data_IF_807665997102
#
_entry.id   IF_807665997102
#
_cell.length_a   1.000
_cell.length_b   1.000
_cell.length_c   1.000
_cell.angle_alpha   90.00
_cell.angle_beta   90.00
_cell.angle_gamma   90.00
#
_symmetry.space_group_name_H-M   'P 1'
#
loop_
_entity.id
_entity.type
_entity.pdbx_description
1 polymer ?
#
# COMPACT_ATOMS: atom_id res chain seq x y z
N UNK A 1 7.70 -14.62 6.82
CA UNK A 1 6.71 -13.92 6.01
C UNK A 1 5.17 -14.08 7.25
N UNK A 2 4.38 -13.46 7.33
CA UNK A 2 3.07 -13.67 8.54
C UNK A 2 2.30 -12.24 8.72
N UNK A 3 1.06 -11.95 9.28
CA UNK A 3 0.58 -10.94 9.27
C UNK A 3 1.11 -9.43 9.47
N UNK A 4 0.81 -8.50 8.99
CA UNK A 4 0.86 -7.31 9.43
C UNK A 4 0.46 -6.54 10.74
N UNK A 5 1.28 -6.09 11.56
CA UNK A 5 0.49 -5.52 12.37
C UNK A 5 0.60 -3.85 12.41
N UNK A 6 -0.62 -3.44 12.78
CA UNK A 6 -0.73 -1.89 12.92
C UNK A 6 -0.58 -1.60 14.43
N UNK A 7 -0.08 -0.73 14.75
CA UNK A 7 0.05 0.09 16.40
C UNK A 7 0.26 1.60 16.06
N UNK A 8 0.15 2.11 17.62
CA UNK A 8 0.53 3.66 17.80
C UNK A 8 1.55 3.12 19.23
N UNK A 9 2.34 4.14 19.18
CA UNK A 9 3.25 4.09 20.08
C UNK A 9 3.04 5.43 20.67
N UNK A 10 3.09 5.83 22.07
CA UNK A 10 3.11 6.90 22.80
C UNK A 10 4.66 6.71 23.42
N UNK A 11 5.59 7.60 22.93
CA UNK A 11 6.91 7.83 23.81
C UNK A 11 7.07 8.96 24.41
N UNK A 12 6.91 8.79 26.00
CA UNK A 12 7.27 9.87 27.36
C UNK A 12 8.68 9.85 27.41
N UNK A 13 9.10 11.40 26.74
CA UNK A 13 10.39 11.77 26.51
C UNK A 13 11.22 12.16 27.76
N UNK A 14 10.42 12.77 29.00
CA UNK A 14 10.75 13.45 30.03
C UNK A 14 11.12 12.41 30.94
N UNK A 15 10.60 11.00 30.61
CA UNK A 15 10.85 10.09 31.83
C UNK A 15 12.75 9.40 31.30
N UNK A 16 13.47 8.77 32.65
CA UNK A 16 14.77 8.90 31.94
C UNK A 16 15.00 7.61 31.33
N UNK A 17 14.28 6.62 30.99
CA UNK A 17 14.00 5.61 30.19
C UNK A 17 13.20 5.27 29.21
N UNK A 18 12.46 6.64 29.48
CA UNK A 18 11.27 6.08 28.05
C UNK A 18 10.49 5.85 28.42
N UNK A 19 8.90 5.70 29.05
CA UNK A 19 7.97 5.21 29.03
C UNK A 19 7.52 4.86 27.81
N UNK A 20 6.90 3.95 27.47
CA UNK A 20 6.38 3.58 26.10
C UNK A 20 5.00 2.69 26.62
N UNK A 21 4.03 3.59 25.71
CA UNK A 21 2.49 2.84 25.49
C UNK A 21 1.91 2.23 24.58
N UNK A 22 1.65 1.20 23.71
CA UNK A 22 1.14 1.45 22.41
C UNK A 22 -0.62 0.34 22.58
N UNK A 23 -1.06 0.75 21.40
CA UNK A 23 -2.25 0.05 21.01
C UNK A 23 -2.16 -0.48 19.83
N UNK A 24 -2.70 -1.82 19.43
CA UNK A 24 -2.65 -2.37 18.63
C UNK A 24 -4.11 -2.91 18.02
N UNK A 25 -4.49 -2.58 16.29
CA UNK A 25 -5.32 -3.61 16.23
C UNK A 25 -5.56 -5.23 16.64
N UNK A 26 -6.68 -5.72 17.45
CA UNK A 26 -6.86 -6.81 17.38
C UNK A 26 -6.19 -8.41 16.55
N UNK A 27 -6.15 -8.98 16.74
CA UNK A 27 -5.10 -10.42 16.14
C UNK A 27 -6.63 -10.57 14.88
N UNK A 28 -7.75 -10.55 15.34
CA UNK A 28 -9.07 -10.77 14.77
C UNK A 28 -9.10 -9.92 13.74
N UNK A 29 -9.02 -8.33 13.98
CA UNK A 29 -9.10 -7.29 12.83
C UNK A 29 -7.90 -7.42 11.91
N UNK A 30 -6.77 -7.92 12.41
CA UNK A 30 -5.26 -8.04 11.52
C UNK A 30 -5.55 -8.95 10.27
N UNK A 31 -6.18 -10.03 11.03
CA UNK A 31 -6.50 -11.21 10.08
C UNK A 31 -7.58 -10.84 9.01
N UNK A 32 -7.97 -10.09 9.07
CA UNK A 32 -9.53 -9.90 8.47
C UNK A 32 -8.81 -9.14 7.47
N UNK A 33 -8.02 -8.08 7.92
CA UNK A 33 -7.39 -6.76 6.58
C UNK A 33 -6.15 -6.26 6.37
N UNK A 34 -5.15 -7.22 7.15
CA UNK A 34 -3.96 -6.45 6.92
C UNK A 34 -2.48 -7.49 6.18
N UNK A 35 -3.43 -7.49 5.36
CA UNK A 35 -2.51 -8.68 4.22
C UNK A 35 -1.65 -7.94 3.15
N UNK A 36 -0.61 -7.92 3.39
CA UNK A 36 0.42 -7.41 3.13
C UNK A 36 0.60 -5.59 2.97
N UNK A 37 0.34 -5.38 4.06
CA UNK A 37 -0.05 -3.62 3.95
C UNK A 37 1.21 -2.86 3.42
N UNK A 38 0.69 -2.10 2.52
CA UNK A 38 1.65 -1.25 1.89
C UNK A 38 2.23 0.24 1.81
N UNK A 39 0.85 0.55 1.57
CA UNK A 39 1.04 2.28 1.32
C UNK A 39 -0.58 2.74 1.90
N UNK A 40 -0.06 4.57 2.38
CA UNK A 40 -0.93 5.01 3.08
C UNK A 40 -1.29 6.22 2.08
N UNK A 41 -2.19 6.24 2.99
CA UNK A 41 -3.13 7.99 2.46
C UNK A 41 -3.24 9.22 3.86
N UNK A 42 -3.37 10.17 3.60
CA UNK A 42 -3.87 11.09 4.42
C UNK A 42 -4.11 12.60 3.79
N UNK A 43 -5.28 13.11 4.35
CA UNK A 43 -5.26 14.53 4.34
C UNK A 43 -3.72 15.51 4.27
N UNK A 44 -3.61 15.22 3.24
CA UNK A 44 -2.05 15.81 3.16
C UNK A 44 -1.17 16.76 3.69
N UNK A 45 -1.54 17.77 4.69
CA UNK A 45 -0.88 19.01 5.68
C UNK A 45 -0.90 17.54 6.50
N UNK A 46 0.59 18.04 7.42
CA UNK A 46 0.72 17.12 8.42
C UNK A 46 -0.07 17.50 9.76
N UNK A 47 -1.26 16.77 10.37
CA UNK A 47 -1.74 17.56 11.36
C UNK A 47 -0.77 17.31 12.60
N UNK A 48 -1.19 18.50 13.63
CA UNK A 48 -0.45 17.72 14.76
C UNK A 48 -0.83 16.21 15.56
N UNK A 49 -2.34 16.00 15.84
CA UNK A 49 -2.57 14.86 15.57
C UNK A 49 -3.16 14.18 14.76
N UNK A 50 -2.41 12.65 14.10
CA UNK A 50 -3.55 11.91 13.26
C UNK A 50 -4.62 10.96 14.07
N UNK A 51 -5.76 11.43 13.52
CA UNK A 51 -6.47 10.59 13.82
C UNK A 51 -7.26 9.91 12.77
N UNK A 52 -7.34 9.77 11.45
CA UNK A 52 -7.50 9.32 10.40
C UNK A 52 -6.25 8.98 9.49
N UNK A 53 -6.10 7.83 9.25
CA UNK A 53 -4.85 6.70 8.17
C UNK A 53 -5.17 5.87 6.92
N UNK A 54 -5.48 6.31 5.87
CA UNK A 54 -5.93 4.90 4.81
C UNK A 54 -4.76 4.45 4.65
N UNK A 55 -4.77 3.10 4.19
CA UNK A 55 -4.11 2.28 3.86
C UNK A 55 -4.67 1.57 2.55
N UNK A 56 -3.72 0.70 1.65
CA UNK A 56 -4.14 -0.50 1.21
C UNK A 56 -3.19 -1.47 1.25
N UNK A 57 -3.81 -2.83 0.95
CA UNK A 57 -3.16 -3.89 1.45
C UNK A 57 -3.29 -4.54 0.29
N UNK A 58 -2.00 -5.11 -0.20
CA UNK A 58 -1.88 -5.96 -1.84
C UNK A 58 -2.53 -7.30 -1.53
N UNK A 59 -2.66 -8.04 -0.65
CA UNK A 59 -4.02 -9.33 0.07
C UNK A 59 -2.88 -10.68 0.29
N UNK A 60 -3.27 -11.67 -0.36
CA UNK A 60 -1.85 -12.73 -0.45
C UNK A 60 -2.66 -13.67 -1.19
N UNK A 61 -1.92 -14.44 -2.68
CA UNK A 61 -1.96 -15.32 -3.27
C UNK A 61 -1.18 -16.06 -3.15
N UNK A 62 -1.22 -17.45 -3.55
CA UNK A 62 -0.25 -18.36 -4.11
C UNK A 62 1.05 -18.14 -5.09
N UNK A 63 0.92 -17.18 -5.39
CA UNK A 63 1.49 -16.70 -6.95
C UNK A 63 2.25 -15.69 -6.47
N UNK A 64 2.22 -14.91 -5.39
CA UNK A 64 2.87 -13.84 -4.47
C UNK A 64 4.36 -14.55 -3.36
N UNK A 65 3.78 -15.97 -3.10
CA UNK A 65 4.68 -16.69 -1.81
C UNK A 65 5.46 -17.28 -2.71
N UNK A 66 6.95 -16.88 -3.07
CA UNK A 66 7.74 -18.07 -3.02
C UNK A 66 8.29 -19.01 -2.40
N UNK A 67 8.65 -20.43 -2.72
CA UNK A 67 9.27 -20.93 -1.89
C UNK A 67 10.56 -20.88 -1.31
N UNK A 68 11.41 -19.91 -1.73
CA UNK A 68 12.67 -19.58 -1.12
C UNK A 68 12.05 -18.64 0.79
N UNK A 69 11.18 -17.28 -0.13
CA UNK A 69 10.63 -16.63 0.78
C UNK A 69 9.44 -17.35 2.41
N UNK A 70 9.05 -18.75 1.73
CA UNK A 70 8.36 -19.56 2.49
C UNK A 70 9.53 -19.93 3.80
N UNK A 71 10.50 -20.59 2.89
CA UNK A 71 11.70 -21.60 3.56
C UNK A 71 12.54 -20.51 5.15
N UNK A 72 12.84 -19.58 4.39
CA UNK A 72 13.24 -18.33 5.28
C UNK A 72 12.99 -18.05 6.43
N UNK A 73 11.73 -17.92 6.56
CA UNK A 73 10.83 -17.54 7.60
C UNK A 73 9.79 -18.83 8.36
N UNK A 74 9.74 -19.44 8.28
CA UNK A 74 9.32 -20.78 8.46
C UNK A 74 8.95 -21.29 9.68
N UNK A 75 9.89 -21.07 10.33
CA UNK A 75 10.83 -21.26 11.83
C UNK A 75 10.78 -19.93 12.51
N UNK A 76 10.11 -18.96 11.94
CA UNK A 76 10.01 -17.83 12.32
C UNK A 76 9.34 -17.22 13.88
N UNK A 77 10.23 -16.90 15.25
CA UNK A 77 9.32 -17.51 16.81
C UNK A 77 8.14 -16.88 17.22
N UNK A 78 7.85 -15.58 16.25
CA UNK A 78 7.02 -14.96 16.47
C UNK A 78 5.43 -14.79 15.70
N UNK A 79 5.72 -15.48 15.05
CA UNK A 79 4.25 -15.70 14.73
C UNK A 79 2.85 -15.42 14.78
N UNK A 80 1.73 -14.98 14.23
CA UNK A 80 0.67 -14.74 15.00
C UNK A 80 0.10 -15.95 14.09
N UNK A 81 0.15 -16.62 13.12
CA UNK A 81 -0.27 -17.70 11.91
C UNK A 81 0.90 -18.31 11.74
N UNK A 82 0.68 -19.57 11.95
CA UNK A 82 1.23 -20.95 12.07
C UNK A 82 1.88 -21.22 10.33
N UNK A 83 2.77 -21.46 10.50
CA UNK A 83 3.21 -21.55 8.92
C UNK A 83 2.56 -22.10 7.96
N UNK A 84 2.21 -23.59 8.21
CA UNK A 84 0.73 -24.46 7.69
C UNK A 84 -0.53 -24.08 7.47
N UNK A 85 -1.07 -22.57 8.76
CA UNK A 85 -1.93 -21.92 8.39
C UNK A 85 -2.06 -21.14 6.92
N UNK A 86 -0.70 -20.43 7.19
CA UNK A 86 -0.71 -19.46 6.33
C UNK A 86 -0.56 -19.98 4.82
N UNK A 87 0.34 -21.27 4.85
CA UNK A 87 0.44 -21.70 3.49
C UNK A 87 -1.49 -21.62 2.74
N UNK A 88 -2.54 -22.57 3.60
CA UNK A 88 -3.81 -22.71 3.50
C UNK A 88 -4.52 -21.87 3.27
N UNK A 89 -4.10 -20.28 3.74
CA UNK A 89 -5.06 -19.16 3.31
C UNK A 89 -4.49 -18.71 2.00
N UNK A 90 -3.47 -18.77 1.78
CA UNK A 90 -2.56 -17.74 0.38
C UNK A 90 -3.17 -18.46 -0.33
N UNK A 91 -3.47 -20.10 -0.38
CA UNK A 91 -3.54 -21.01 -1.28
C UNK A 91 -5.59 -20.24 -1.35
N UNK A 92 -5.80 -20.27 -0.15
CA UNK A 92 -7.44 -19.83 -0.93
C UNK A 92 -7.44 -18.43 -1.40
N UNK A 93 -6.43 -17.46 -1.04
CA UNK A 93 -6.28 -15.99 -1.79
C UNK A 93 -7.18 -14.66 -0.52
N UNK A 94 -6.75 -13.83 -0.18
CA UNK A 94 -6.94 -12.79 0.26
C UNK A 94 -6.64 -11.95 -0.45
N UNK A 95 -7.75 -10.92 -0.40
CA UNK A 95 -8.56 -10.04 -1.66
C UNK A 95 -7.46 -8.83 -1.31
N UNK A 96 -7.07 -7.68 -2.20
CA UNK A 96 -6.38 -6.83 -1.91
C UNK A 96 -7.28 -5.71 -1.78
N UNK A 97 -6.86 -4.36 -0.39
CA UNK A 97 -8.13 -4.14 0.43
C UNK A 97 -7.62 -2.52 0.17
N UNK A 98 -8.38 -1.61 0.51
CA UNK A 98 -8.58 -0.17 0.94
C UNK A 98 -9.37 -0.29 2.44
N UNK A 99 -8.43 0.36 3.30
CA UNK A 99 -8.98 0.42 4.85
C UNK A 99 -8.85 2.14 5.11
N UNK A 100 -9.63 2.25 6.40
CA UNK A 100 -9.49 4.17 6.32
C UNK A 100 -9.30 3.39 8.56
N UNK A 101 -8.17 3.81 8.73
CA UNK A 101 -8.23 3.46 10.28
C UNK A 101 -8.38 4.55 10.98
N UNK A 102 -9.05 4.24 12.44
CA UNK A 102 -9.52 5.48 13.08
C UNK A 102 -8.44 5.14 14.34
N UNK A 103 -7.62 6.69 15.20
CA UNK A 103 -7.11 6.53 16.48
C UNK A 103 -8.02 7.19 17.23
N UNK A 104 -8.26 7.01 18.32
CA UNK A 104 -8.85 7.56 19.01
C UNK A 104 -7.69 8.42 20.07
N UNK A 105 -8.06 9.89 19.46
CA UNK A 105 -6.71 10.76 20.48
C UNK A 105 -7.78 11.48 21.12
N UNK A 106 -8.20 11.28 22.23
CA UNK A 106 -9.31 12.15 22.98
C UNK A 106 -8.41 12.14 24.33
N UNK A 107 -7.27 11.66 24.47
CA UNK A 107 -5.83 11.89 25.41
C UNK A 107 -4.77 11.58 24.90
N UNK A 108 -3.56 12.31 25.31
CA UNK A 108 -2.32 12.49 25.55
C UNK A 108 -1.78 10.65 24.96
N UNK A 109 -2.28 9.56 25.29
CA UNK A 109 -2.27 8.21 24.47
C UNK A 109 -3.72 7.83 24.18
N UNK A 110 -2.96 7.62 23.10
CA UNK A 110 -4.17 6.48 22.42
C UNK A 110 -4.65 5.36 22.71
N UNK A 111 -6.50 5.37 23.79
CA UNK A 111 -6.98 4.24 23.64
C UNK A 111 -7.32 3.32 22.99
N UNK A 112 -7.77 3.76 22.04
CA UNK A 112 -8.14 2.64 20.82
C UNK A 112 -7.46 3.09 19.54
N UNK A 113 -7.41 1.65 18.53
CA UNK A 113 -7.11 1.39 16.87
C UNK A 113 -7.84 0.66 16.30
N UNK A 114 -9.14 1.07 15.72
CA UNK A 114 -10.00 0.77 15.11
C UNK A 114 -9.61 0.72 13.12
N UNK A 115 -10.26 -0.71 12.20
CA UNK A 115 -10.12 -0.18 11.22
C UNK A 115 -12.25 0.36 11.10
N UNK A 116 -12.19 1.24 10.55
CA UNK A 116 -13.64 1.61 10.89
C UNK A 116 -14.16 1.80 9.27
N UNK A 117 -13.71 1.73 8.60
CA UNK A 117 -14.52 1.40 6.94
C UNK A 117 -12.86 0.83 6.06
N UNK A 118 -13.52 -0.39 5.26
CA UNK A 118 -12.99 -1.08 4.25
C UNK A 118 -13.23 -1.06 2.76
N UNK A 119 -13.06 -1.79 1.89
CA UNK A 119 -13.37 -2.01 0.33
C UNK A 119 -12.38 -3.07 0.29
N UNK A 120 -13.02 -4.09 -0.44
CA UNK A 120 -11.86 -5.44 -1.06
C UNK A 120 -11.89 -4.74 -2.45
N UNK A 121 -11.15 -4.94 -3.26
CA UNK A 121 -10.76 -5.22 -4.46
C UNK A 121 -11.32 -6.33 -4.80
N UNK A 122 -12.31 -6.95 -6.30
CA UNK A 122 -12.22 -8.05 -6.90
C UNK A 122 -11.13 -8.89 -6.89
N UNK A 123 -11.36 -10.08 -7.36
CA UNK A 123 -9.87 -11.13 -7.41
C UNK A 123 -9.14 -10.46 -8.68
N UNK A 124 -8.13 -10.39 -8.45
CA UNK A 124 -7.22 -9.63 -10.00
C UNK A 124 -6.96 -8.15 -9.77
N UNK A 125 -7.71 -7.65 -8.63
CA UNK A 125 -8.00 -6.01 -9.01
C UNK A 125 -6.98 -5.82 -7.79
N UNK A 126 -6.04 -4.66 -7.56
CA UNK A 126 -5.03 -4.37 -6.98
C UNK A 126 -4.81 -2.35 -7.03
N UNK A 127 -5.57 -2.05 -5.81
CA UNK A 127 -5.50 -0.44 -5.65
C UNK A 127 -4.43 -0.46 -5.42
N UNK A 128 -3.72 0.54 -5.91
CA UNK A 128 -2.35 0.93 -5.53
C UNK A 128 -2.01 2.71 -5.55
N UNK A 129 -1.04 3.05 -4.81
CA UNK A 129 -0.92 4.51 -4.66
C UNK A 129 -1.76 5.25 -4.29
N UNK A 130 -2.70 4.69 -3.02
CA UNK A 130 -3.84 5.76 -2.80
C UNK A 130 -3.33 7.50 -1.86
N UNK A 131 -4.07 8.11 -2.19
CA UNK A 131 -4.35 9.17 -2.14
C UNK A 131 -5.63 10.60 -1.69
N UNK A 132 -5.55 10.90 -0.52
CA UNK A 132 -5.99 11.63 -0.57
C UNK A 132 -6.21 13.11 -1.21
N UNK A 133 -7.58 13.41 -1.92
CA UNK A 133 -7.77 14.46 -1.96
C UNK A 133 -9.01 15.32 -1.20
N UNK A 134 -8.21 16.35 -0.97
CA UNK A 134 -9.25 17.18 -0.07
C UNK A 134 -10.57 18.06 -0.25
N UNK A 135 -11.65 17.49 0.00
CA UNK A 135 -12.46 19.20 -0.46
C UNK A 135 -12.11 20.17 0.15
N UNK A 136 -12.15 21.34 -0.70
CA UNK A 136 -12.13 22.81 -0.42
C UNK A 136 -13.16 22.91 0.78
N UNK A 137 -12.40 23.95 1.65
CA UNK A 137 -13.38 24.55 2.83
C UNK A 137 -13.44 23.67 3.85
N UNK A 138 -12.75 22.63 4.76
CA UNK A 138 -13.40 21.63 5.48
C UNK A 138 -11.99 21.25 5.82
N UNK A 139 -11.76 21.13 7.27
CA UNK A 139 -10.84 20.33 8.09
C UNK A 139 -11.06 19.22 8.58
N UNK A 140 -12.16 18.30 8.28
CA UNK A 140 -12.56 17.38 8.56
C UNK A 140 -11.13 16.38 7.37
N UNK A 141 -10.81 15.09 8.30
CA UNK A 141 -9.77 14.38 7.80
C UNK A 141 -10.43 12.89 7.14
N UNK A 142 -11.50 13.24 6.49
CA UNK A 142 -12.71 11.79 6.03
C UNK A 142 -13.20 12.56 5.14
N UNK A 143 -13.40 13.89 5.00
CA UNK A 143 -14.05 15.22 4.15
C UNK A 143 -13.11 15.08 2.85
N UNK A 144 -13.26 14.38 1.88
CA UNK A 144 -12.28 14.47 0.70
C UNK A 144 -12.76 13.15 -0.20
N UNK A 145 -11.98 12.49 -1.04
CA UNK A 145 -11.86 11.48 -1.62
C UNK A 145 -10.74 10.61 -1.54
N UNK A 146 -10.34 9.31 -1.79
CA UNK A 146 -9.18 8.49 -2.05
C UNK A 146 -9.35 7.88 -3.40
N UNK A 147 -8.32 8.57 -4.20
CA UNK A 147 -7.58 7.89 -5.46
C UNK A 147 -7.02 6.74 -5.49
N UNK A 148 -7.29 5.87 -6.27
CA UNK A 148 -6.03 4.89 -6.63
C UNK A 148 -6.07 4.39 -7.70
N UNK A 149 -4.41 4.51 -8.17
CA UNK A 149 -4.35 3.54 -9.26
C UNK A 149 -4.89 1.92 -9.66
N UNK A 150 -5.97 1.85 -10.34
CA UNK A 150 -5.99 0.58 -9.35
C UNK A 150 -5.34 -0.50 -11.28
N UNK A 151 -4.71 -1.63 -10.57
CA UNK A 151 -4.56 -2.80 -12.17
C UNK A 151 -5.20 -3.44 -11.92
N UNK A 152 -5.81 -4.35 -12.96
CA UNK A 152 -6.89 -5.17 -12.91
C UNK A 152 -6.47 -6.59 -14.46
N UNK A 153 -5.03 -6.22 -15.03
CA UNK A 153 -4.87 -7.12 -15.78
C UNK A 153 -3.38 -7.40 -15.97
N UNK A 154 -2.96 -8.44 -15.86
CA UNK A 154 -1.61 -9.33 -15.91
C UNK A 154 -1.04 -9.05 -17.80
N UNK A 155 -2.06 -8.85 -18.80
CA UNK A 155 -1.51 -7.92 -20.18
C UNK A 155 -0.89 -6.94 -20.24
N UNK A 156 0.41 -7.12 -20.81
CA UNK A 156 1.50 -6.13 -20.69
C UNK A 156 0.83 -4.90 -21.68
N UNK A 157 0.17 -4.77 -22.69
CA UNK A 157 -0.32 -4.00 -23.63
C UNK A 157 -1.42 -3.44 -23.61
N UNK A 158 -2.72 -3.38 -23.57
CA UNK A 158 -3.66 -2.94 -23.12
C UNK A 158 -4.86 -3.08 -22.12
N UNK A 159 -5.41 -2.21 -21.36
CA UNK A 159 -6.89 -2.39 -20.48
C UNK A 159 -5.92 -2.62 -19.43
N UNK A 160 -5.05 -1.96 -18.76
CA UNK A 160 -4.45 -2.82 -17.30
C UNK A 160 -4.84 -2.01 -16.38
N UNK A 161 -5.08 -0.60 -16.36
CA UNK A 161 -5.12 0.29 -15.30
C UNK A 161 -6.54 1.22 -15.83
N UNK A 162 -7.34 1.26 -14.27
CA UNK A 162 -8.33 2.28 -13.83
C UNK A 162 -7.21 3.31 -12.95
N UNK A 163 -8.46 4.98 -12.80
CA UNK A 163 -8.02 5.39 -11.12
C UNK A 163 -9.48 5.26 -10.78
N UNK A 164 -9.66 4.92 -9.64
CA UNK A 164 -10.96 4.42 -9.03
C UNK A 164 -10.44 5.51 -7.86
N UNK A 165 -12.13 6.76 -7.79
CA UNK A 165 -12.39 7.09 -6.72
C UNK A 165 -13.68 6.99 -6.00
N UNK A 166 -13.35 6.90 -4.14
CA UNK A 166 -13.86 6.69 -3.28
C UNK A 166 -13.88 8.00 -2.37
N UNK A 167 -15.40 7.80 -2.09
CA UNK A 167 -15.88 8.89 -0.92
C UNK A 167 -14.80 8.39 0.49
N UNK A 168 -14.01 9.52 0.93
CA UNK A 168 -12.91 9.49 2.10
C UNK A 168 -14.20 8.46 3.33
N UNK A 169 -15.60 9.24 3.35
CA UNK A 169 -16.48 8.31 4.14
C UNK A 169 -16.67 7.34 4.31
N UNK A 170 -16.98 6.91 3.56
CA UNK A 170 -17.37 5.36 3.02
C UNK A 170 -16.77 4.38 1.68
N UNK A 171 -15.70 4.15 2.39
CA UNK A 171 -15.29 3.09 1.40
C UNK A 171 -15.72 1.84 1.04
N UNK A 172 -16.41 1.05 2.27
CA UNK A 172 -17.31 -0.11 1.54
C UNK A 172 -18.42 0.16 0.51
N UNK A 173 -18.95 1.43 0.40
CA UNK A 173 -19.84 1.79 -0.68
C UNK A 173 -19.30 1.93 -1.95
N UNK A 174 -17.86 1.28 -1.89
CA UNK A 174 -17.23 1.45 -3.15
C UNK A 174 -16.79 2.27 -4.02
N UNK A 175 -16.21 1.76 -5.06
CA UNK A 175 -16.13 3.08 -6.31
C UNK A 175 -16.90 4.03 -6.32
N UNK A 176 -17.03 5.18 -6.11
CA UNK A 176 -17.90 6.57 -6.96
C UNK A 176 -17.75 6.87 -8.00
N UNK A 177 -16.74 6.82 -8.57
CA UNK A 177 -16.34 7.02 -10.05
C UNK A 177 -15.13 5.51 -10.29
N UNK A 178 -15.35 5.39 -11.74
CA UNK A 178 -14.01 4.37 -11.84
C UNK A 178 -13.68 4.99 -13.67
N UNK A 179 -12.88 5.82 -13.65
CA UNK A 179 -12.00 6.24 -14.58
C UNK A 179 -10.93 5.82 -15.76
N UNK A 180 -11.72 4.98 -16.76
CA UNK A 180 -10.77 4.49 -18.28
C UNK A 180 -10.47 5.12 -18.95
N UNK A 181 -9.47 4.89 -19.49
CA UNK A 181 -9.29 5.41 -21.17
C UNK A 181 -8.59 4.49 -22.19
N UNK A 182 -8.52 4.47 -23.31
CA UNK A 182 -8.22 3.39 -24.03
C UNK A 182 -6.55 3.77 -24.37
N UNK A 183 -6.23 4.78 -24.23
CA UNK A 183 -4.57 5.23 -23.86
C UNK A 183 -4.04 5.34 -22.16
N UNK A 184 -4.78 4.73 -21.44
CA UNK A 184 -4.09 4.85 -20.01
C UNK A 184 -3.77 3.55 -19.81
N UNK A 185 -2.40 3.47 -19.91
CA UNK A 185 -1.50 2.51 -19.69
C UNK A 185 -0.51 2.36 -18.55
N UNK A 186 -0.92 3.01 -16.90
CA UNK A 186 -0.49 3.01 -15.72
C UNK A 186 0.32 1.37 -15.36
N UNK A 187 1.56 1.70 -15.17
CA UNK A 187 2.25 0.30 -14.65
C UNK A 187 2.14 0.18 -12.84
N UNK A 188 3.27 -0.31 -12.51
CA UNK A 188 2.71 -0.42 -10.63
C UNK A 188 3.24 0.23 -10.33
N UNK A 189 2.87 1.67 -9.44
CA UNK A 189 2.94 2.72 -9.35
C UNK A 189 3.51 2.54 -7.77
N UNK A 190 4.20 2.89 -6.63
CA UNK A 190 4.31 3.37 -5.21
C UNK A 190 3.71 4.22 -4.43
N UNK A 191 4.79 5.51 -3.91
CA UNK A 191 3.98 6.76 -4.13
C UNK A 191 3.12 7.33 -4.64
N UNK A 192 2.47 8.52 -4.60
CA UNK A 192 2.16 9.67 -5.26
C UNK A 192 1.61 10.45 -4.43
N UNK A 193 1.16 12.02 -4.79
CA UNK A 193 1.41 13.04 -4.04
C UNK A 193 -0.04 13.59 -4.70
N UNK A 194 -1.01 14.35 -4.66
CA UNK A 194 -1.91 15.22 -5.03
C UNK A 194 -1.70 16.72 -4.66
N UNK A 195 -1.72 17.49 -5.74
CA UNK A 195 -1.59 19.25 -5.89
C UNK A 195 -2.87 19.56 -6.71
N UNK A 196 -3.42 20.31 -5.43
CA UNK A 196 -4.72 21.04 -6.15
C UNK A 196 -4.27 21.95 -6.89
N UNK A 197 -2.97 22.82 -7.61
CA UNK A 197 -2.64 23.28 -8.54
C UNK A 197 -1.53 22.06 -9.33
N UNK A 198 -1.64 22.06 -10.48
CA UNK A 198 -0.63 21.48 -11.56
C UNK A 198 0.28 22.38 -11.64
N UNK A 199 2.22 22.33 -11.15
CA UNK A 199 3.16 23.27 -11.17
C UNK A 199 4.30 22.40 -11.64
N UNK A 200 4.93 22.69 -13.02
CA UNK A 200 6.03 22.28 -13.25
C UNK A 200 6.92 22.77 -12.31
N UNK A 201 7.66 21.67 -12.04
CA UNK A 201 8.87 21.82 -10.99
C UNK A 201 9.79 22.97 -12.22
N UNK A 202 10.66 23.89 -11.52
CA UNK A 202 12.04 24.55 -12.64
C UNK A 202 12.71 23.89 -13.36
N UNK A 203 12.91 24.12 -14.33
CA UNK A 203 13.94 22.97 -15.00
C UNK A 203 15.29 23.42 -14.46
N UNK A 204 15.58 21.90 -14.36
CA UNK A 204 17.30 22.14 -14.18
C UNK A 204 17.84 22.21 -15.25
N UNK A 205 18.90 22.89 -15.62
CA UNK A 205 19.43 23.14 -16.53
C UNK A 205 20.91 22.28 -16.45
N UNK A 206 20.96 22.04 -15.01
CA UNK A 206 22.12 21.52 -14.68
C UNK A 206 22.44 19.43 -14.33
N UNK A 207 21.24 19.44 -14.78
CA UNK A 207 20.92 17.94 -14.34
C UNK A 207 20.29 17.76 -15.58
N UNK A 208 20.50 16.58 -16.60
CA UNK A 208 20.38 15.60 -17.31
C UNK A 208 20.16 14.24 -16.98
N UNK A 209 19.11 13.58 -16.17
CA UNK A 209 18.69 12.29 -15.96
C UNK A 209 19.04 11.29 -17.20
N UNK A 210 19.40 11.66 -18.43
CA UNK A 210 19.93 10.54 -19.44
C UNK A 210 21.02 10.23 -19.21
N UNK A 211 21.68 11.43 -18.23
CA UNK A 211 23.25 11.12 -18.75
C UNK A 211 23.31 10.01 -17.22
N UNK A 212 22.70 9.70 -16.61
CA UNK A 212 23.21 9.04 -15.54
C UNK A 212 22.92 7.73 -16.18
N UNK A 213 22.43 7.41 -17.23
CA UNK A 213 21.89 6.04 -17.46
C UNK A 213 22.91 6.03 -19.02
N UNK A 214 23.97 5.56 -19.15
CA UNK A 214 24.11 5.09 -20.49
C UNK A 214 23.71 4.21 -21.12
N UNK A 215 23.43 4.65 -22.62
CA UNK A 215 22.70 3.69 -23.56
C UNK A 215 22.69 2.15 -23.24
N UNK A 216 24.17 1.75 -22.76
CA UNK A 216 24.22 -0.13 -22.49
C UNK A 216 23.45 -0.29 -21.25
N UNK A 217 23.04 0.27 -20.52
CA UNK A 217 23.07 0.01 -18.77
C UNK A 217 22.62 -0.74 -19.03
N UNK A 218 21.29 -1.11 -19.46
CA UNK A 218 20.29 -1.81 -19.49
C UNK A 218 20.35 -3.16 -20.11
N UNK A 219 21.01 -3.32 -21.30
CA UNK A 219 21.51 -4.58 -22.18
C UNK A 219 22.28 -4.83 -21.30
N UNK A 220 23.64 -4.08 -21.12
CA UNK A 220 24.54 -4.92 -20.05
C UNK A 220 24.17 -5.67 -18.92
N UNK A 221 23.47 -5.21 -17.95
CA UNK A 221 22.65 -5.41 -16.80
C UNK A 221 22.11 -7.17 -17.25
N UNK A 222 21.08 -7.03 -18.62
CA UNK A 222 20.88 -8.11 -18.64
C UNK A 222 21.40 -9.25 -19.70
N UNK A 223 22.39 -8.96 -20.50
CA UNK A 223 23.22 -9.89 -20.66
C UNK A 223 24.55 -10.67 -20.06
N UNK A 224 24.73 -10.03 -19.25
CA UNK A 224 25.73 -10.12 -18.16
C UNK A 224 25.29 -10.91 -17.16
N UNK A 225 24.25 -10.22 -16.49
CA UNK A 225 24.15 -10.16 -15.02
C UNK A 225 22.97 -11.07 -14.79
N UNK A 226 21.91 -10.99 -15.81
CA UNK A 226 20.69 -11.93 -15.38
C UNK A 226 20.67 -13.45 -16.17
N UNK A 227 20.55 -12.90 -17.60
CA UNK A 227 20.03 -14.22 -18.61
C UNK A 227 21.30 -15.44 -18.30
N UNK A 228 22.59 -15.03 -17.82
CA UNK A 228 23.17 -15.99 -17.66
C UNK A 228 22.76 -17.02 -16.41
N UNK A 229 21.95 -16.32 -15.75
CA UNK A 229 21.39 -17.48 -14.52
C UNK A 229 20.13 -17.88 -15.06
N UNK A 230 19.78 -17.68 -16.15
CA UNK A 230 17.75 -18.40 -16.69
C UNK A 230 18.94 -19.69 -17.76
N UNK A 231 18.62 -20.70 -17.74
CA UNK A 231 19.10 -22.10 -18.74
C UNK A 231 18.20 -21.31 -19.57
N UNK A 232 19.55 -21.44 -20.41
CA UNK A 232 19.29 -22.31 -21.82
C UNK A 232 18.10 -22.74 -21.96
N UNK A 233 16.60 -23.00 -22.65
CA UNK A 233 16.22 -24.11 -22.73
C UNK A 233 17.18 -24.70 -24.20
N UNK A 234 17.20 -26.23 -23.58
CA UNK A 234 18.37 -26.91 -25.10
C UNK A 234 17.26 -27.01 -26.06
N UNK A 235 17.10 -26.57 -26.84
CA UNK A 235 16.71 -26.69 -28.52
C UNK A 235 16.34 -28.32 -28.65
#
# INVERSE_FOLDING_TARGET
MDLNRLGCWTIDTQKERGSTKSVFLSKAESKQYLWSIALYAWRGFQPDRFTEIYWNCWGAWSDLLSQFVFEMYEDYPHRWIGAADMKKIVEKGKPANLLRMHVDRTSTSPSKLTVEDSYNFPPGYFGNSPQFVPRPGTDDPTDGYIVCVVLFSDRFVTDKSELWIFDGKSLGSGPKYRLSHPRLNIGMTVHSTWLSKLASPPVREDYDIRQDYPPTLMADLFENEIYPHFEQSPN
#
